data_IF_648912348820
#
_entry.id   IF_648912348820
#
_cell.length_a   1.000
_cell.length_b   1.000
_cell.length_c   1.000
_cell.angle_alpha   90.00
_cell.angle_beta   90.00
_cell.angle_gamma   90.00
#
_symmetry.space_group_name_H-M   'P 1'
#
loop_
_entity.id
_entity.type
_entity.pdbx_description
1 polymer ?
#
# COMPACT_ATOMS: atom_id res chain seq x y z
N UNK A 1 49.71 5.54 -19.00
CA UNK A 1 49.65 4.82 -17.79
C UNK A 1 49.25 4.71 -16.46
N UNK A 2 49.52 5.54 -15.98
CA UNK A 2 49.24 5.88 -14.30
C UNK A 2 47.80 6.58 -14.61
N UNK A 3 47.12 7.74 -15.07
CA UNK A 3 46.18 8.05 -15.30
C UNK A 3 45.06 6.75 -15.34
N UNK A 4 45.39 6.04 -16.66
CA UNK A 4 44.59 4.63 -16.90
C UNK A 4 44.41 3.80 -15.29
N UNK A 5 45.30 3.60 -14.56
CA UNK A 5 45.24 2.82 -13.79
C UNK A 5 44.34 3.88 -12.22
N UNK A 6 44.71 4.53 -12.05
CA UNK A 6 43.79 5.62 -11.34
C UNK A 6 42.51 5.27 -11.34
N UNK A 7 42.12 5.32 -12.82
CA UNK A 7 40.64 5.06 -12.98
C UNK A 7 40.06 3.44 -13.09
N UNK A 8 40.82 2.65 -13.12
CA UNK A 8 40.46 1.59 -12.85
C UNK A 8 40.55 0.93 -11.61
N UNK A 9 41.07 1.82 -10.92
CA UNK A 9 41.25 1.81 -9.28
C UNK A 9 40.24 2.01 -8.61
N UNK A 10 39.95 3.40 -9.12
CA UNK A 10 37.86 4.36 -9.00
C UNK A 10 37.04 3.28 -9.45
N UNK A 11 37.14 2.68 -10.56
CA UNK A 11 35.95 1.69 -10.55
C UNK A 11 35.99 0.36 -9.69
N UNK A 12 37.17 -0.17 -9.81
CA UNK A 12 37.51 -1.49 -8.81
C UNK A 12 36.53 -1.17 -7.24
N UNK A 13 36.84 0.27 -6.74
CA UNK A 13 36.20 0.39 -5.64
C UNK A 13 34.98 0.90 -5.79
N UNK A 14 34.28 1.45 -6.49
CA UNK A 14 32.67 1.65 -6.97
C UNK A 14 31.98 0.14 -7.31
N UNK A 15 32.65 -0.75 -7.95
CA UNK A 15 32.15 -1.65 -7.72
C UNK A 15 32.24 -3.06 -6.92
N UNK A 16 33.32 -2.85 -5.91
CA UNK A 16 33.12 -3.54 -4.64
C UNK A 16 32.20 -2.88 -3.49
N UNK A 17 32.14 -1.19 -3.42
CA UNK A 17 30.83 -0.63 -3.09
C UNK A 17 29.51 -1.24 -3.33
N UNK A 18 29.33 -1.19 -4.38
CA UNK A 18 27.93 -1.65 -5.16
C UNK A 18 27.80 -3.20 -4.77
N UNK A 19 28.80 -4.20 -4.23
CA UNK A 19 28.75 -5.23 -4.08
C UNK A 19 28.20 -5.70 -2.52
N UNK A 20 27.81 -4.55 -2.00
CA UNK A 20 27.47 -4.93 -0.54
C UNK A 20 26.22 -4.16 -0.06
N UNK A 21 25.50 -4.79 0.15
CA UNK A 21 24.03 -4.37 0.47
C UNK A 21 23.96 -2.45 1.40
N UNK A 22 24.70 -2.68 1.98
CA UNK A 22 24.87 -1.40 3.17
C UNK A 22 25.45 -0.34 2.34
N UNK A 23 26.11 -0.62 0.99
CA UNK A 23 27.00 0.83 0.35
C UNK A 23 26.23 0.70 -1.23
N UNK A 24 25.09 -0.11 -1.66
CA UNK A 24 25.02 -0.59 -2.31
C UNK A 24 23.51 0.85 -2.96
N UNK A 25 24.26 1.70 -3.81
CA UNK A 25 22.73 2.57 -4.59
C UNK A 25 21.43 1.41 -4.73
N UNK A 26 20.41 2.21 -4.96
CA UNK A 26 19.37 1.62 -5.03
C UNK A 26 18.98 0.81 -6.31
N UNK A 27 19.72 1.02 -7.29
CA UNK A 27 19.69 -0.04 -8.21
C UNK A 27 20.10 -1.12 -8.18
N UNK A 28 21.61 -1.06 -7.18
CA UNK A 28 22.32 -2.19 -7.37
C UNK A 28 21.75 -3.13 -6.32
N UNK A 29 20.86 -2.57 -4.96
CA UNK A 29 20.44 -2.69 -3.53
C UNK A 29 18.79 -3.25 -4.26
N UNK A 30 18.58 -3.34 -4.92
CA UNK A 30 17.38 -3.83 -6.02
C UNK A 30 17.57 -5.28 -6.33
N UNK A 31 18.90 -5.36 -7.13
CA UNK A 31 19.68 -6.41 -7.53
C UNK A 31 19.63 -7.73 -6.46
N UNK A 32 19.95 -7.10 -5.42
CA UNK A 32 20.89 -7.66 -4.17
C UNK A 32 19.55 -8.33 -3.44
N UNK A 33 18.74 -7.40 -3.17
CA UNK A 33 17.38 -7.94 -2.48
C UNK A 33 16.40 -9.20 -3.44
N UNK A 34 16.41 -8.85 -4.47
CA UNK A 34 15.75 -10.34 -5.20
C UNK A 34 16.25 -11.14 -5.45
N UNK A 35 17.60 -11.89 -4.72
CA UNK A 35 18.40 -12.84 -4.65
C UNK A 35 17.76 -13.30 -3.41
N UNK A 36 16.77 -12.56 -2.43
CA UNK A 36 16.18 -12.85 -1.37
C UNK A 36 14.98 -12.73 -1.50
N UNK A 37 14.32 -13.03 -3.21
CA UNK A 37 12.92 -13.10 -3.30
C UNK A 37 12.01 -11.47 -2.87
N UNK A 38 12.89 -10.41 -2.24
CA UNK A 38 12.41 -9.19 -1.94
C UNK A 38 12.69 -8.18 -3.05
N UNK A 39 11.29 -7.43 -3.02
CA UNK A 39 11.47 -7.14 -4.81
C UNK A 39 10.80 -5.36 -3.96
N UNK A 40 11.51 -4.34 -4.64
CA UNK A 40 10.98 -2.85 -4.44
C UNK A 40 9.85 -2.77 -4.73
N UNK A 41 9.02 -2.17 -3.44
CA UNK A 41 7.71 -1.44 -3.28
C UNK A 41 7.48 -0.37 -4.40
N UNK A 42 6.86 -0.32 -6.00
CA UNK A 42 6.55 0.68 -6.63
C UNK A 42 5.59 1.64 -6.29
N UNK A 43 5.60 2.86 -6.65
CA UNK A 43 4.43 3.73 -5.93
C UNK A 43 3.03 3.06 -6.56
N UNK A 44 2.12 3.52 -5.52
CA UNK A 44 0.51 2.99 -5.96
C UNK A 44 0.26 4.46 -6.01
N UNK A 45 -1.25 4.13 -6.60
CA UNK A 45 -2.49 5.19 -7.11
C UNK A 45 -3.18 5.26 -5.76
N UNK A 46 -3.54 6.51 -5.09
CA UNK A 46 -4.39 6.41 -4.67
C UNK A 46 -5.92 6.11 -4.75
N UNK A 47 -6.92 5.90 -3.87
CA UNK A 47 -8.63 5.70 -4.13
C UNK A 47 -8.68 6.58 -3.01
N UNK A 48 -10.10 7.21 -3.86
CA UNK A 48 -11.07 7.66 -2.88
C UNK A 48 -12.75 7.86 -3.22
N UNK A 49 -13.29 8.18 -2.52
CA UNK A 49 -14.72 8.34 -2.64
C UNK A 49 -14.96 9.47 -3.04
N UNK A 50 -15.61 9.31 -4.13
CA UNK A 50 -16.58 10.12 -5.08
C UNK A 50 -18.00 10.26 -5.02
N UNK A 51 -18.35 11.52 -4.44
CA UNK A 51 -20.25 11.60 -4.38
C UNK A 51 -20.52 12.58 -5.52
N UNK A 52 -21.35 12.35 -6.39
CA UNK A 52 -22.54 13.05 -7.33
C UNK A 52 -23.50 13.32 -6.94
N UNK A 53 -23.97 14.15 -7.60
CA UNK A 53 -25.78 14.22 -7.74
C UNK A 53 -26.37 13.86 -8.68
N UNK A 54 -25.82 12.66 -9.55
CA UNK A 54 -26.77 12.16 -10.70
C UNK A 54 -25.46 10.82 -11.04
N UNK A 55 -26.27 10.05 -11.57
CA UNK A 55 -25.04 8.65 -12.09
C UNK A 55 -24.02 9.14 -13.09
N UNK A 56 -22.72 8.13 -12.68
CA UNK A 56 -21.47 8.38 -12.80
C UNK A 56 -21.05 6.85 -13.80
N UNK A 57 -20.89 7.22 -15.27
CA UNK A 57 -20.51 5.99 -15.62
C UNK A 57 -19.14 6.07 -15.16
N UNK A 58 -19.18 4.35 -14.97
CA UNK A 58 -17.17 3.84 -14.47
C UNK A 58 -16.59 3.90 -15.73
N UNK A 59 -15.75 4.56 -15.88
CA UNK A 59 -14.41 5.24 -16.77
C UNK A 59 -14.27 6.78 -16.97
N UNK A 60 -15.28 7.32 -16.24
CA UNK A 60 -15.71 8.83 -16.28
C UNK A 60 -13.90 9.47 -15.74
N UNK A 61 -13.22 10.38 -15.77
CA UNK A 61 -12.44 11.13 -15.53
C UNK A 61 -12.49 12.92 -15.02
N UNK A 62 -12.05 12.69 -13.86
CA UNK A 62 -12.24 13.87 -13.39
C UNK A 62 -11.01 14.73 -12.96
N UNK A 63 -11.10 16.20 -12.02
CA UNK A 63 -9.91 16.25 -12.27
C UNK A 63 -10.11 17.78 -11.29
N UNK A 64 -9.11 17.49 -10.19
CA UNK A 64 -9.09 18.10 -8.97
C UNK A 64 -7.73 18.48 -9.02
N UNK A 65 -7.46 20.45 -8.89
CA UNK A 65 -6.33 21.12 -8.85
C UNK A 65 -5.29 20.11 -9.99
N UNK A 66 -4.18 19.66 -9.78
CA UNK A 66 -2.88 19.03 -10.55
C UNK A 66 -3.35 17.62 -11.18
N UNK A 67 -4.00 16.81 -10.18
CA UNK A 67 -4.59 15.70 -10.52
C UNK A 67 -6.22 14.82 -11.36
N UNK A 68 -5.83 14.03 -11.81
CA UNK A 68 -6.69 13.33 -12.10
C UNK A 68 -7.28 12.49 -11.97
N UNK A 69 -8.20 11.91 -11.94
CA UNK A 69 -9.25 11.14 -10.86
C UNK A 69 -10.24 10.30 -12.19
N UNK A 70 -9.84 8.60 -12.14
CA UNK A 70 -10.31 7.62 -12.86
C UNK A 70 -12.28 7.10 -12.13
N UNK A 71 -13.56 6.65 -12.74
CA UNK A 71 -14.07 6.09 -11.98
C UNK A 71 -13.72 4.44 -12.00
N UNK A 72 -13.13 4.44 -11.02
CA UNK A 72 -12.98 2.19 -11.42
C UNK A 72 -14.33 1.65 -10.79
N UNK A 73 -15.21 1.80 -9.95
CA UNK A 73 -16.30 0.78 -9.13
C UNK A 73 -17.43 2.02 -8.66
N UNK A 74 -18.26 1.34 -8.30
CA UNK A 74 -19.45 1.97 -7.79
C UNK A 74 -19.84 0.95 -6.56
N UNK A 75 -19.08 1.78 -5.54
CA UNK A 75 -19.71 1.95 -4.07
C UNK A 75 -21.37 1.47 -3.60
N UNK A 76 -21.94 2.79 -4.08
CA UNK A 76 -23.44 2.86 -3.71
C UNK A 76 -23.84 3.57 -4.53
N UNK A 77 -24.64 2.93 -5.85
CA UNK A 77 -25.60 3.95 -6.79
C UNK A 77 -26.92 4.36 -6.17
N UNK A 78 -27.30 4.18 -5.02
CA UNK A 78 -28.37 4.20 -4.49
C UNK A 78 -28.44 5.87 -3.95
N UNK A 79 -26.69 6.43 -3.64
CA UNK A 79 -26.56 7.50 -3.35
C UNK A 79 -25.32 7.97 -4.30
N UNK A 80 -25.47 7.90 -5.41
CA UNK A 80 -24.14 8.02 -6.31
C UNK A 80 -22.99 8.06 -5.45
N UNK A 81 -22.56 7.10 -4.55
CA UNK A 81 -21.06 7.17 -4.45
C UNK A 81 -19.96 5.79 -5.25
N UNK A 82 -18.84 6.55 -5.51
CA UNK A 82 -18.36 5.68 -6.77
C UNK A 82 -16.65 5.96 -5.85
N UNK A 83 -16.12 4.46 -6.05
CA UNK A 83 -14.91 4.74 -5.93
C UNK A 83 -13.88 5.29 -7.22
N UNK A 84 -12.86 6.30 -7.14
CA UNK A 84 -12.04 6.71 -8.34
C UNK A 84 -10.54 6.26 -7.56
N UNK A 85 -9.73 6.21 -8.85
CA UNK A 85 -8.32 6.17 -8.75
C UNK A 85 -7.74 6.85 -9.30
N UNK A 86 -6.65 7.77 -8.47
CA UNK A 86 -5.88 9.02 -9.20
C UNK A 86 -5.08 7.73 -10.36
N UNK A 87 -4.94 8.88 -11.16
CA UNK A 87 -4.35 8.39 -12.17
C UNK A 87 -2.68 8.68 -12.33
N UNK A 88 -2.19 9.35 -11.53
CA UNK A 88 -1.28 9.35 -10.93
C UNK A 88 -0.75 8.63 -9.74
N UNK A 89 0.26 8.21 -9.53
CA UNK A 89 1.20 7.44 -8.57
C UNK A 89 1.76 7.87 -7.72
N UNK A 90 1.58 7.94 -6.38
CA UNK A 90 2.40 8.33 -5.31
C UNK A 90 1.73 9.05 -4.20
N UNK A 91 2.08 9.57 -2.95
CA UNK A 91 1.52 10.28 -1.90
C UNK A 91 0.96 11.74 -2.71
N UNK A 92 0.94 12.31 -3.61
CA UNK A 92 1.17 14.12 -3.67
C UNK A 92 -0.61 14.14 -3.42
N UNK A 93 -1.82 13.24 -4.09
CA UNK A 93 -3.08 13.26 -4.15
C UNK A 93 -3.54 12.55 -2.58
N UNK A 94 -3.12 12.32 -1.77
CA UNK A 94 -3.76 11.61 -0.19
C UNK A 94 -4.35 12.73 0.61
N UNK A 95 -4.10 13.63 0.48
CA UNK A 95 -5.22 14.93 1.17
C UNK A 95 -5.63 16.08 0.35
N UNK A 96 -6.42 15.50 -0.77
CA UNK A 96 -7.23 16.15 -1.52
C UNK A 96 -8.18 15.61 -1.35
N UNK A 97 -9.28 16.06 -1.23
CA UNK A 97 -10.64 16.56 -1.17
C UNK A 97 -11.45 17.40 -1.38
N UNK A 98 -12.65 17.94 -2.00
CA UNK A 98 -13.37 18.85 -2.16
C UNK A 98 -13.96 18.16 -3.81
N UNK A 99 -13.99 19.42 -4.53
CA UNK A 99 -15.62 19.67 -5.43
C UNK A 99 -14.44 19.59 -6.81
N UNK A 100 -13.95 18.86 -7.94
CA UNK A 100 -13.95 17.79 -9.03
C UNK A 100 -14.62 18.80 -10.43
N UNK A 101 -13.56 18.68 -11.27
CA UNK A 101 -13.98 19.05 -12.51
C UNK A 101 -14.27 18.18 -13.85
N UNK A 102 -15.32 17.93 -14.10
CA UNK A 102 -15.49 16.75 -14.77
C UNK A 102 -14.51 16.97 -16.34
N UNK A 103 -13.87 15.96 -16.39
CA UNK A 103 -12.79 16.06 -17.64
C UNK A 103 -14.28 15.71 -19.00
N UNK A 104 -15.05 14.42 -18.93
CA UNK A 104 -15.73 14.25 -19.71
C UNK A 104 -17.49 14.21 -19.57
N UNK A 105 -17.70 14.21 -20.54
CA UNK A 105 -19.28 15.34 -19.94
C UNK A 105 -20.39 13.75 -19.62
N UNK A 106 -20.94 14.64 -18.26
CA UNK A 106 -21.94 12.78 -17.75
C UNK A 106 -23.02 13.87 -17.60
N UNK A 107 -24.27 13.74 -18.24
CA UNK A 107 -25.47 13.75 -18.45
C UNK A 107 -26.21 14.13 -17.49
N UNK A 108 -27.07 14.97 -16.70
CA UNK A 108 -27.70 15.50 -15.40
C UNK A 108 -26.34 16.03 -14.19
N UNK A 109 -25.35 15.53 -14.69
CA UNK A 109 -24.40 15.78 -13.45
C UNK A 109 -23.71 17.61 -12.89
N UNK A 110 -23.88 17.84 -12.03
CA UNK A 110 -23.64 19.02 -11.63
C UNK A 110 -22.39 19.42 -11.32
N UNK A 111 -22.27 18.42 -10.16
CA UNK A 111 -21.57 18.68 -8.95
C UNK A 111 -21.14 16.85 -8.73
N UNK A 112 -19.44 16.96 -8.98
CA UNK A 112 -19.19 15.96 -7.99
C UNK A 112 -17.81 16.01 -7.49
N UNK A 113 -18.03 15.42 -5.57
CA UNK A 113 -16.65 16.07 -5.04
C UNK A 113 -16.23 14.02 -4.15
N UNK A 114 -14.69 14.63 -4.11
CA UNK A 114 -13.74 13.68 -3.43
C UNK A 114 -14.61 13.94 -1.98
N UNK A 115 -15.14 12.67 -1.31
CA UNK A 115 -15.80 12.72 0.21
C UNK A 115 -14.56 12.21 1.24
N UNK A 116 -13.86 11.51 0.50
CA UNK A 116 -12.57 10.84 1.86
C UNK A 116 -11.76 10.43 0.96
N UNK A 117 -10.59 10.28 1.32
CA UNK A 117 -9.63 8.97 1.18
C UNK A 117 -9.78 7.53 1.40
N UNK A 118 -9.83 6.29 0.69
CA UNK A 118 -9.94 5.18 1.17
C UNK A 118 -9.07 4.21 0.83
N UNK A 119 -7.83 4.79 0.28
CA UNK A 119 -6.66 4.08 0.12
C UNK A 119 -5.88 4.89 -0.39
N UNK A 120 -4.67 5.39 0.74
CA UNK A 120 -3.72 6.50 -0.08
C UNK A 120 -2.62 5.72 -0.77
N UNK A 121 -1.87 6.69 -1.82
CA UNK A 121 -1.51 6.34 -2.92
C UNK A 121 0.11 6.70 -1.98
N UNK A 122 1.19 5.72 -2.20
CA UNK A 122 2.06 5.43 -2.06
C UNK A 122 3.66 5.56 -2.90
N UNK A 123 4.72 6.86 -2.40
CA UNK A 123 5.87 6.74 -3.53
C UNK A 123 6.75 5.65 -3.71
N UNK A 124 7.73 5.89 -4.81
CA UNK A 124 8.50 4.57 -4.78
C UNK A 124 9.10 4.56 -3.13
N UNK A 125 9.47 2.92 -3.15
CA UNK A 125 10.51 2.84 -1.75
C UNK A 125 11.84 2.91 -2.10
N UNK A 126 12.09 3.89 -0.92
CA UNK A 126 12.98 4.76 -0.52
C UNK A 126 14.35 3.66 -0.48
N UNK A 127 15.57 3.84 -1.05
CA UNK A 127 16.96 2.97 -0.66
C UNK A 127 17.20 2.03 0.84
N UNK A 128 16.66 3.05 1.66
CA UNK A 128 16.80 2.78 2.97
C UNK A 128 15.89 2.15 3.22
N UNK A 129 14.36 2.03 2.98
CA UNK A 129 13.47 1.71 3.39
C UNK A 129 13.68 0.09 2.61
N UNK A 130 13.83 -0.24 1.51
CA UNK A 130 14.36 -1.23 0.93
C UNK A 130 15.72 -1.88 1.65
N UNK A 131 16.79 -1.20 2.31
CA UNK A 131 17.66 -1.82 2.78
C UNK A 131 16.92 -2.22 4.51
N UNK A 132 16.33 -1.78 4.94
CA UNK A 132 15.84 -1.91 6.30
C UNK A 132 14.36 -3.44 5.92
N UNK A 133 13.88 -3.30 4.89
CA UNK A 133 13.41 -4.44 5.01
C UNK A 133 14.46 -5.81 4.30
N UNK A 134 15.58 -5.91 3.92
CA UNK A 134 16.34 -6.71 3.63
C UNK A 134 17.13 -7.02 4.90
N UNK A 135 17.17 -6.28 5.65
CA UNK A 135 18.01 -6.56 7.26
C UNK A 135 16.84 -7.29 7.70
N UNK A 136 15.98 -6.97 7.53
CA UNK A 136 14.72 -7.45 8.14
C UNK A 136 14.41 -9.18 7.85
N UNK A 137 14.93 -9.72 6.77
CA UNK A 137 14.60 -10.84 6.22
C UNK A 137 15.51 -11.68 6.61
N UNK A 138 16.91 -11.38 7.70
CA UNK A 138 17.90 -12.05 8.07
C UNK A 138 17.17 -12.41 9.46
N UNK A 139 16.50 -11.95 9.96
CA UNK A 139 16.37 -11.59 10.96
C UNK A 139 14.48 -12.85 11.59
N UNK A 140 13.61 -12.63 10.80
CA UNK A 140 12.52 -13.37 10.97
C UNK A 140 12.12 -14.36 9.56
N UNK A 141 12.22 -15.43 9.37
CA UNK A 141 11.57 -16.19 8.90
C UNK A 141 10.64 -16.37 9.08
N UNK A 142 9.31 -15.90 8.00
CA UNK A 142 7.86 -15.81 7.65
C UNK A 142 7.73 -17.59 7.41
N UNK A 143 7.16 -18.10 8.48
CA UNK A 143 6.81 -19.63 8.11
C UNK A 143 5.21 -19.71 8.75
N UNK A 144 4.48 -20.42 8.16
CA UNK A 144 3.30 -20.63 8.09
C UNK A 144 2.45 -20.45 9.32
N UNK A 145 1.99 -19.52 9.50
CA UNK A 145 0.68 -19.15 10.25
C UNK A 145 2.16 -18.07 11.84
N UNK A 146 3.11 -17.99 12.00
CA UNK A 146 3.85 -17.00 12.16
C UNK A 146 3.12 -15.59 12.41
N UNK A 147 3.83 -15.04 13.40
CA UNK A 147 3.69 -13.55 13.44
C UNK A 147 4.04 -12.74 12.32
N UNK A 148 5.42 -13.28 12.25
CA UNK A 148 6.05 -12.68 10.74
C UNK A 148 5.27 -12.59 9.42
N UNK A 149 4.71 -14.20 9.02
CA UNK A 149 4.01 -13.98 7.99
C UNK A 149 2.90 -13.04 7.60
N UNK A 150 2.00 -13.00 8.93
CA UNK A 150 0.90 -12.59 9.26
C UNK A 150 1.38 -10.62 8.91
N UNK A 151 2.98 -10.30 9.84
CA UNK A 151 3.14 -8.74 9.22
C UNK A 151 3.74 -8.77 7.65
N UNK A 152 4.25 -9.57 7.30
CA UNK A 152 4.65 -9.93 5.70
C UNK A 152 3.70 -9.20 4.61
N UNK A 153 2.43 -10.63 5.06
CA UNK A 153 1.10 -10.13 3.89
C UNK A 153 0.25 -8.21 4.43
N UNK A 154 0.41 -8.67 5.28
CA UNK A 154 -0.25 -7.13 5.84
C UNK A 154 0.19 -6.17 5.88
N UNK A 155 1.82 -5.83 5.58
CA UNK A 155 2.42 -4.57 5.09
C UNK A 155 2.73 -4.78 3.83
N UNK A 156 2.40 -5.88 2.93
CA UNK A 156 2.43 -5.71 1.62
C UNK A 156 0.97 -5.23 0.48
N UNK A 157 -0.14 -5.44 1.94
CA UNK A 157 -1.47 -4.22 1.34
C UNK A 157 -0.87 -3.12 1.14
N UNK A 158 -1.08 -2.49 -0.51
CA UNK A 158 -1.33 -0.72 -0.12
C UNK A 158 -2.26 0.18 0.57
N UNK A 159 -1.32 0.91 1.18
CA UNK A 159 -1.98 1.66 1.96
C UNK A 159 -1.96 1.35 3.43
N UNK A 160 -1.39 0.03 3.84
CA UNK A 160 -0.66 -0.36 5.48
C UNK A 160 0.69 0.43 5.44
N UNK A 161 0.78 1.16 6.44
CA UNK A 161 2.13 1.70 6.79
C UNK A 161 2.31 0.61 8.17
N UNK A 162 2.01 -0.09 8.75
CA UNK A 162 2.11 -1.47 9.64
C UNK A 162 0.91 -1.79 10.17
N UNK A 163 1.70 -3.22 10.81
CA UNK A 163 0.54 -3.78 11.88
C UNK A 163 1.42 -3.98 13.03
N UNK A 164 0.63 -4.50 14.04
CA UNK A 164 0.52 -4.93 15.26
C UNK A 164 -0.34 -6.85 15.32
N UNK A 165 0.14 -7.54 15.48
CA UNK A 165 0.09 -8.78 15.16
C UNK A 165 -0.39 -9.45 16.93
N UNK A 166 -1.47 -9.88 17.63
CA UNK A 166 -2.04 -10.19 18.77
C UNK A 166 -2.67 -11.46 18.56
N UNK A 167 -1.81 -12.56 18.68
CA UNK A 167 -2.43 -13.78 18.85
C UNK A 167 -2.94 -14.22 20.37
N UNK A 168 -3.88 -14.87 19.93
CA UNK A 168 -4.81 -15.63 21.41
C UNK A 168 -5.48 -14.39 22.12
N UNK A 169 -6.00 -13.79 21.40
CA UNK A 169 -6.46 -12.34 22.02
C UNK A 169 -7.90 -12.53 22.48
N UNK A 170 -8.58 -13.66 21.99
CA UNK A 170 -10.28 -13.68 22.32
C UNK A 170 -10.05 -15.23 22.41
N UNK A 171 -9.32 -16.13 22.74
CA UNK A 171 -8.84 -17.61 22.94
C UNK A 171 -8.32 -18.50 21.69
N UNK A 172 -8.07 -19.52 22.00
CA UNK A 172 -7.71 -20.47 20.83
C UNK A 172 -8.11 -20.00 20.07
N UNK A 173 -6.91 -20.00 18.73
CA UNK A 173 -7.29 -20.04 17.31
C UNK A 173 -7.68 -18.44 16.77
N UNK A 174 -7.56 -17.77 17.65
CA UNK A 174 -8.15 -16.22 17.11
C UNK A 174 -7.12 -14.84 16.94
N UNK A 175 -6.92 -14.56 16.06
CA UNK A 175 -5.44 -13.58 15.56
C UNK A 175 -6.34 -12.24 15.46
N UNK A 176 -5.64 -11.17 16.47
CA UNK A 176 -5.82 -9.57 15.88
C UNK A 176 -5.17 -9.01 15.81
N UNK A 177 -5.50 -8.30 14.07
CA UNK A 177 -4.52 -7.51 13.65
C UNK A 177 -4.62 -6.10 14.14
N UNK A 178 -4.03 -4.60 14.32
CA UNK A 178 -4.13 -3.64 14.45
C UNK A 178 -3.27 -3.35 13.34
N UNK A 179 -4.18 -2.54 12.71
CA UNK A 179 -3.13 -1.76 11.24
C UNK A 179 -3.23 -0.17 11.23
N UNK A 180 -2.59 0.46 10.86
CA UNK A 180 -2.09 1.64 10.28
C UNK A 180 -1.97 2.02 9.07
N UNK A 181 -2.49 3.23 8.80
CA UNK A 181 -2.43 3.63 7.38
C UNK A 181 -0.79 4.22 6.95
N UNK A 182 -0.49 4.19 5.58
CA UNK A 182 0.80 4.81 5.39
C UNK A 182 0.95 6.26 5.67
N UNK A 183 0.00 6.51 6.09
CA UNK A 183 0.31 8.42 6.69
C UNK A 183 0.21 8.03 7.89
N UNK A 184 0.66 6.82 8.98
CA UNK A 184 0.39 6.65 9.90
C UNK A 184 -0.40 7.20 11.33
N UNK A 185 -1.80 7.35 10.40
CA UNK A 185 -2.92 7.46 11.42
C UNK A 185 -4.17 6.40 11.40
N UNK A 186 -4.94 6.75 11.53
CA UNK A 186 -6.56 5.83 11.37
C UNK A 186 -6.52 5.01 9.92
N UNK A 187 -6.46 3.91 9.93
CA UNK A 187 -6.91 3.29 8.73
C UNK A 187 -8.86 3.52 8.30
N UNK A 188 -9.16 3.97 6.90
CA UNK A 188 -10.32 3.98 6.04
C UNK A 188 -11.03 2.42 6.83
N UNK A 189 -12.11 2.74 6.68
CA UNK A 189 -12.83 1.50 7.16
C UNK A 189 -12.90 0.55 5.60
N UNK A 190 -12.66 1.04 4.22
CA UNK A 190 -12.33 0.45 3.02
C UNK A 190 -11.36 -0.45 3.79
N UNK A 191 -10.65 0.17 3.81
CA UNK A 191 -9.10 -0.38 4.08
C UNK A 191 -8.90 -1.87 4.77
N UNK A 192 -9.72 -1.45 5.86
CA UNK A 192 -9.85 -2.53 6.86
C UNK A 192 -10.45 -3.51 6.49
N UNK A 193 -11.73 -3.22 5.96
CA UNK A 193 -12.31 -4.58 5.50
C UNK A 193 -11.43 -5.47 3.85
N UNK A 194 -10.46 -4.28 3.05
CA UNK A 194 -9.84 -5.02 2.36
C UNK A 194 -8.91 -6.14 3.03
N UNK A 195 -8.28 -5.50 4.39
CA UNK A 195 -7.36 -6.56 4.77
C UNK A 195 -8.25 -7.60 5.49
N UNK A 196 -9.12 -7.63 6.01
CA UNK A 196 -10.14 -8.39 6.43
C UNK A 196 -10.67 -9.54 5.44
N UNK A 197 -10.43 -9.41 4.17
CA UNK A 197 -10.73 -10.25 3.03
C UNK A 197 -9.92 -11.01 2.22
N UNK A 198 -8.57 -10.49 2.40
CA UNK A 198 -7.65 -10.93 1.84
C UNK A 198 -6.72 -11.79 3.10
N UNK A 199 -6.82 -11.34 4.29
CA UNK A 199 -6.72 -12.57 5.93
C UNK A 199 -7.40 -13.31 5.92
N UNK A 200 -8.58 -13.35 6.00
CA UNK A 200 -9.91 -14.43 5.95
C UNK A 200 -11.11 -13.97 5.86
N UNK A 201 -11.47 -14.14 4.34
CA UNK A 201 -12.87 -13.86 3.83
C UNK A 201 -13.88 -14.89 4.87
N UNK A 202 -13.85 -16.21 4.46
CA UNK A 202 -14.44 -16.85 5.76
C UNK A 202 -13.59 -17.27 6.74
N UNK A 203 -13.83 -17.13 8.11
CA UNK A 203 -13.44 -17.73 9.39
C UNK A 203 -12.82 -18.75 9.48
N UNK A 204 -11.63 -19.37 9.87
CA UNK A 204 -11.60 -20.68 10.03
C UNK A 204 -11.15 -21.62 8.68
N UNK A 205 -11.71 -21.08 7.35
CA UNK A 205 -11.73 -21.92 6.74
C UNK A 205 -10.12 -22.04 5.85
N UNK A 206 -9.15 -20.68 6.14
CA UNK A 206 -8.05 -20.49 4.87
C UNK A 206 -7.68 -20.57 3.45
N UNK A 207 -9.24 -19.32 3.57
CA UNK A 207 -8.96 -19.41 2.64
C UNK A 207 -8.57 -17.86 1.84
N UNK A 208 -8.14 -16.89 3.01
CA UNK A 208 -7.02 -16.17 3.08
C UNK A 208 -5.29 -16.56 3.54
N UNK A 209 -4.67 -15.63 3.34
CA UNK A 209 -3.43 -15.68 4.13
C UNK A 209 -3.13 -16.22 5.46
N UNK A 210 -4.55 -16.43 6.31
CA UNK A 210 -4.46 -17.15 7.31
C UNK A 210 -4.50 -18.27 7.33
N UNK A 211 -4.10 -19.59 8.06
CA UNK A 211 -3.97 -20.78 8.15
C UNK A 211 -5.53 -21.35 8.46
N UNK A 212 -5.33 -22.50 8.55
CA UNK A 212 -6.87 -23.05 8.58
C UNK A 212 -7.23 -23.12 10.19
N UNK A 213 -8.37 -23.06 10.66
CA UNK A 213 -8.50 -22.73 11.97
C UNK A 213 -8.47 -21.32 12.64
N UNK A 214 -7.45 -20.40 12.05
CA UNK A 214 -7.07 -19.14 12.29
C UNK A 214 -8.00 -17.99 11.97
N UNK A 215 -9.32 -17.54 13.34
CA UNK A 215 -10.13 -16.70 13.42
C UNK A 215 -9.49 -15.26 13.44
N UNK A 216 -9.51 -14.40 12.20
CA UNK A 216 -8.47 -13.01 12.29
C UNK A 216 -9.75 -12.05 12.13
N UNK A 217 -9.41 -11.14 13.18
CA UNK A 217 -9.96 -10.12 13.13
C UNK A 217 -9.44 -8.98 12.85
N UNK A 218 -9.72 -7.57 12.06
CA UNK A 218 -8.86 -6.65 11.81
C UNK A 218 -9.44 -5.39 12.27
N UNK A 219 -8.70 -4.70 12.90
CA UNK A 219 -9.26 -3.28 13.30
C UNK A 219 -8.34 -2.36 13.44
N UNK A 220 -8.55 -0.89 12.84
CA UNK A 220 -7.65 0.25 12.88
C UNK A 220 -6.96 0.41 14.43
N UNK A 221 -6.21 1.44 14.13
CA UNK A 221 -5.36 2.05 15.46
C UNK A 221 -6.67 2.98 15.82
N UNK A 222 -6.82 3.20 17.26
CA UNK A 222 -7.87 3.77 17.69
C UNK A 222 -6.99 5.45 18.12
N UNK A 223 -7.57 6.05 17.27
CA UNK A 223 -6.72 7.64 17.57
C UNK A 223 -6.39 8.01 18.98
N UNK A 224 -5.09 8.54 19.15
CA UNK A 224 -4.39 8.75 20.16
C UNK A 224 -5.39 10.52 20.95
N UNK A 225 -6.16 10.32 21.46
CA UNK A 225 -6.70 11.51 21.58
C UNK A 225 -5.73 12.33 22.99
#
# INVERSE_FOLDING_TARGET
LAYEMEKLYIQMDYINRQSHADTADLDELVLIAKDRGIYQKKASNAYVSVKGNAPIPIGTRFSLKSFNYRIVEAINDNIYTYKAMCEESGAGSNNLTGEMIAIDHVDGLEKAEITEVLINGEDDETRDALYERYLASFSSESFGGNIAQYKQYVNAISGVGGCKVQPVWNGAGTVKIVAISSEFGACSEYLIKQIQEEACPDQGTGYGFAPIDHEVTVVSVGAVK
#
